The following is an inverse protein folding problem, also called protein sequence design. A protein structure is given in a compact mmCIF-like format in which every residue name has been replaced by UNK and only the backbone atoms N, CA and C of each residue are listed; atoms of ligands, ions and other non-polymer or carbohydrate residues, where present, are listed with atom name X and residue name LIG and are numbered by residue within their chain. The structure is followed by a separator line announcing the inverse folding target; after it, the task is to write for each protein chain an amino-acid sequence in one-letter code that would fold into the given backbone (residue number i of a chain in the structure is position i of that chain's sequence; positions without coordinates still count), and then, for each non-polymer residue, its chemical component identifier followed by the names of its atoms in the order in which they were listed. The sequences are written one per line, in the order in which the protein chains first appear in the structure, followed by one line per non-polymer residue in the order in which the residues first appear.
data_IF_325318645587
#
_entry.id   IF_325318645587
#
_cell.length_a   1.000
_cell.length_b   1.000
_cell.length_c   1.000
_cell.angle_alpha   90.00
_cell.angle_beta   90.00
_cell.angle_gamma   90.00
#
_symmetry.space_group_name_H-M   'P 1'
#
loop_
_entity.id
_entity.type
_entity.pdbx_description
1 polymer ?
#
# COMPACT_ATOMS: atom_id res chain seq x y z
N UNK A 1 -13.94 -4.50 -15.02
CA UNK A 1 -12.81 -4.47 -15.21
C UNK A 1 -11.91 -5.93 -14.80
N UNK A 2 -11.55 -7.10 -15.22
CA UNK A 2 -11.81 -8.17 -15.29
C UNK A 2 -11.01 -8.44 -13.39
N UNK A 3 -12.25 -8.60 -12.39
CA UNK A 3 -11.74 -9.50 -10.92
C UNK A 3 -11.28 -10.60 -11.57
N UNK A 4 -9.90 -10.96 -11.25
CA UNK A 4 -9.28 -12.54 -11.49
C UNK A 4 -10.04 -13.42 -10.40
N UNK A 5 -10.56 -14.52 -11.01
CA UNK A 5 -11.64 -15.44 -10.36
C UNK A 5 -10.72 -16.18 -9.18
N UNK A 6 -11.43 -16.90 -8.29
CA UNK A 6 -10.66 -17.80 -7.15
C UNK A 6 -9.65 -18.45 -8.00
N UNK A 7 -10.71 -19.12 -9.22
CA UNK A 7 -9.70 -20.17 -10.34
C UNK A 7 -8.84 -19.90 -10.79
N UNK A 8 -8.69 -18.12 -11.37
CA UNK A 8 -7.86 -17.75 -11.69
C UNK A 8 -6.08 -17.42 -10.57
N UNK A 9 -6.70 -17.33 -9.83
CA UNK A 9 -6.13 -17.08 -8.36
C UNK A 9 -4.90 -18.44 -8.17
N UNK A 10 -6.14 -19.06 -8.04
CA UNK A 10 -5.91 -20.94 -7.96
C UNK A 10 -4.41 -21.48 -8.86
N UNK A 11 -5.13 -20.99 -10.32
CA UNK A 11 -4.26 -21.54 -11.57
C UNK A 11 -2.43 -20.85 -11.06
N UNK A 12 -2.66 -19.51 -11.26
CA UNK A 12 -1.74 -18.99 -10.39
C UNK A 12 -0.82 -19.56 -9.52
N UNK A 13 -1.03 -19.88 -8.19
CA UNK A 13 -0.46 -20.39 -7.11
C UNK A 13 -0.18 -22.15 -7.40
N UNK A 14 -0.94 -22.49 -8.19
CA UNK A 14 -0.61 -24.19 -8.97
C UNK A 14 0.61 -23.89 -9.43
N UNK A 15 0.55 -22.95 -10.22
CA UNK A 15 2.03 -23.19 -10.90
C UNK A 15 3.11 -22.83 -10.18
N UNK A 16 3.22 -21.87 -9.29
CA UNK A 16 4.35 -21.51 -8.25
C UNK A 16 4.79 -22.73 -7.66
N UNK A 17 3.82 -23.68 -6.81
CA UNK A 17 3.98 -24.64 -5.89
C UNK A 17 4.33 -25.89 -6.63
N UNK A 18 3.28 -26.17 -7.14
CA UNK A 18 3.61 -27.79 -8.13
C UNK A 18 4.75 -28.03 -8.40
N UNK A 19 5.90 -26.98 -8.97
CA UNK A 19 7.37 -27.60 -9.14
C UNK A 19 8.19 -28.15 -8.03
N UNK A 20 7.50 -27.74 -6.79
CA UNK A 20 8.05 -27.90 -5.50
C UNK A 20 7.32 -28.81 -4.88
N UNK A 21 6.19 -29.51 -5.27
CA UNK A 21 5.56 -30.56 -4.68
C UNK A 21 5.91 -31.98 -4.71
N UNK A 22 5.74 -32.76 -4.38
CA UNK A 22 6.33 -34.21 -4.49
C UNK A 22 5.08 -34.44 -5.40
N UNK A 23 4.97 -35.59 -6.42
CA UNK A 23 4.32 -36.01 -7.80
C UNK A 23 2.86 -36.47 -6.51
N UNK A 24 2.85 -37.02 -5.34
CA UNK A 24 1.40 -37.32 -4.64
C UNK A 24 0.84 -36.52 -3.78
N UNK A 25 1.72 -35.37 -3.94
CA UNK A 25 0.99 -34.04 -3.13
C UNK A 25 0.79 -32.98 -3.94
N UNK A 26 1.24 -33.23 -5.34
CA UNK A 26 0.52 -32.07 -6.30
C UNK A 26 -0.61 -32.65 -6.89
N UNK A 27 -0.93 -33.63 -6.95
CA UNK A 27 -2.46 -34.35 -7.00
C UNK A 27 -3.46 -33.46 -5.71
N UNK A 28 -2.91 -33.68 -4.79
CA UNK A 28 -3.48 -33.04 -2.98
C UNK A 28 -3.88 -31.52 -3.49
N UNK A 29 -2.92 -30.81 -3.90
CA UNK A 29 -2.88 -29.34 -4.33
C UNK A 29 -3.14 -29.24 -5.70
N UNK A 30 -4.23 -29.58 -6.46
CA UNK A 30 -4.50 -29.11 -7.86
C UNK A 30 -5.08 -27.63 -7.93
N UNK A 31 -5.54 -27.28 -9.06
CA UNK A 31 -6.70 -26.29 -9.26
C UNK A 31 -7.53 -26.21 -8.78
N UNK A 32 -8.42 -26.88 -8.69
CA UNK A 32 -9.97 -27.40 -7.89
C UNK A 32 -9.85 -27.37 -6.47
N UNK A 33 -8.80 -27.95 -6.03
CA UNK A 33 -8.20 -27.74 -4.64
C UNK A 33 -8.06 -27.08 -3.87
N UNK A 34 -7.00 -26.32 -4.95
CA UNK A 34 -6.34 -24.84 -4.52
C UNK A 34 -7.70 -23.94 -4.71
N UNK A 35 -8.82 -23.84 -5.50
CA UNK A 35 -9.90 -23.03 -5.58
C UNK A 35 -10.50 -23.18 -4.44
N UNK A 36 -11.23 -24.52 -4.26
CA UNK A 36 -11.84 -24.65 -2.58
C UNK A 36 -10.90 -24.27 -1.87
N UNK A 37 -9.76 -23.92 -1.56
CA UNK A 37 -8.80 -23.31 -0.40
C UNK A 37 -8.98 -21.92 -0.51
N UNK A 38 -8.80 -21.21 -1.50
CA UNK A 38 -9.19 -19.84 -1.61
C UNK A 38 -10.52 -19.86 -1.57
N UNK A 39 -11.38 -20.55 -1.95
CA UNK A 39 -12.52 -19.88 -1.38
C UNK A 39 -13.31 -20.10 0.09
N UNK A 40 -12.67 -21.09 0.68
CA UNK A 40 -12.82 -21.13 2.00
C UNK A 40 -11.74 -19.88 2.58
N UNK A 41 -10.69 -19.51 2.55
CA UNK A 41 -9.86 -18.19 2.96
C UNK A 41 -10.98 -17.46 2.79
N UNK A 42 -11.50 -17.05 1.64
CA UNK A 42 -12.19 -16.05 0.98
C UNK A 42 -13.49 -15.64 1.86
N UNK A 43 -13.77 -16.92 1.61
CA UNK A 43 -15.69 -16.80 1.67
C UNK A 43 -16.07 -17.22 3.34
N UNK A 44 -15.10 -18.13 4.24
CA UNK A 44 -15.51 -18.91 5.27
C UNK A 44 -14.44 -18.06 6.33
N UNK A 45 -13.60 -18.11 6.17
CA UNK A 45 -12.20 -17.14 6.86
C UNK A 45 -12.34 -16.05 6.60
N UNK A 46 -12.87 -15.25 5.89
CA UNK A 46 -12.93 -13.88 5.51
C UNK A 46 -11.61 -13.20 5.32
N UNK A 47 -11.03 -13.76 4.52
CA UNK A 47 -9.35 -13.55 4.86
C UNK A 47 -9.64 -12.30 3.52
N UNK A 48 -9.29 -11.25 3.65
CA UNK A 48 -9.52 -10.17 2.06
C UNK A 48 -8.30 -10.95 0.93
N UNK A 49 -9.05 -11.10 -0.25
CA UNK A 49 -8.57 -11.81 -1.57
C UNK A 49 -7.24 -11.51 -2.00
N UNK A 50 -6.79 -9.71 -1.69
CA UNK A 50 -5.70 -9.92 -1.70
C UNK A 50 -4.37 -10.62 -0.60
N UNK A 51 -4.76 -10.59 0.33
CA UNK A 51 -4.34 -11.51 1.25
C UNK A 51 -4.43 -12.92 1.90
N UNK A 52 -5.45 -13.35 0.50
CA UNK A 52 -5.86 -14.67 0.55
C UNK A 52 -4.58 -15.93 -0.30
N UNK A 53 -4.17 -14.92 -1.26
CA UNK A 53 -3.06 -15.47 -1.63
C UNK A 53 -2.05 -16.31 -1.25
N UNK A 54 -1.35 -14.92 -0.09
CA UNK A 54 -0.15 -15.24 0.48
C UNK A 54 -0.82 -16.42 1.63
N UNK A 55 -1.66 -16.22 2.02
CA UNK A 55 -2.58 -17.08 3.42
C UNK A 55 -2.28 -18.49 2.64
N UNK A 56 -2.88 -18.68 1.92
CA UNK A 56 -3.20 -19.80 0.84
C UNK A 56 -1.66 -20.73 0.38
N UNK A 57 -0.98 -19.31 -0.05
CA UNK A 57 0.65 -20.14 -0.33
C UNK A 57 1.12 -20.43 0.56
N UNK A 58 1.30 -19.81 1.43
CA UNK A 58 2.27 -19.71 3.31
C UNK A 58 1.60 -21.17 3.66
N UNK A 59 0.16 -21.73 3.77
CA UNK A 59 -0.32 -22.94 4.55
C UNK A 59 0.18 -24.24 3.84
N UNK A 60 -0.33 -23.90 1.79
CA UNK A 60 0.53 -25.06 1.40
C UNK A 60 2.09 -25.34 1.04
N UNK A 61 2.92 -24.67 1.57
CA UNK A 61 4.30 -24.52 1.92
C UNK A 61 4.44 -25.06 2.89
N UNK A 62 3.57 -24.61 4.35
CA UNK A 62 4.19 -25.80 5.50
C UNK A 62 3.24 -26.64 5.87
N UNK A 63 2.26 -27.22 5.44
CA UNK A 63 0.96 -28.43 4.87
C UNK A 63 2.10 -29.47 4.13
N UNK A 64 2.90 -28.79 3.41
CA UNK A 64 3.52 -29.98 2.49
C UNK A 64 5.19 -30.12 3.23
N UNK A 65 5.34 -28.98 4.07
CA UNK A 65 6.69 -29.33 4.47
C UNK A 65 8.34 -28.95 3.66
N UNK A 66 7.75 -27.59 2.71
CA UNK A 66 8.41 -27.13 1.89
C UNK A 66 8.80 -26.32 2.19
N UNK A 67 10.70 -26.31 1.99
CA UNK A 67 11.25 -25.64 2.98
C UNK A 67 11.25 -24.20 2.29
N UNK A 68 10.39 -23.28 3.03
CA UNK A 68 10.00 -21.64 2.70
C UNK A 68 11.24 -21.12 1.61
N UNK A 69 12.52 -21.19 2.62
CA UNK A 69 13.48 -20.40 2.28
C UNK A 69 14.12 -21.06 0.71
N UNK A 70 14.39 -22.50 0.32
CA UNK A 70 14.60 -23.06 -0.40
C UNK A 70 13.23 -22.96 -1.86
N UNK A 71 12.04 -22.84 -1.63
CA UNK A 71 11.09 -22.25 -2.67
C UNK A 71 11.47 -20.70 -3.19
N UNK A 72 11.60 -20.18 -1.84
CA UNK A 72 11.83 -18.76 -2.38
C UNK A 72 13.44 -19.16 -3.42
N UNK A 73 14.33 -19.82 -2.90
CA UNK A 73 15.69 -20.03 -3.34
C UNK A 73 15.28 -20.36 -4.81
N UNK A 74 14.44 -21.73 -5.26
CA UNK A 74 14.16 -22.38 -6.66
C UNK A 74 13.49 -20.94 -7.35
N UNK A 75 12.55 -20.15 -7.42
CA UNK A 75 12.18 -19.18 -7.70
C UNK A 75 12.83 -18.10 -8.26
N UNK A 76 14.20 -18.19 -7.42
CA UNK A 76 15.81 -17.25 -7.94
C UNK A 76 16.38 -17.82 -9.01
N UNK A 77 15.99 -18.87 -9.39
CA UNK A 77 17.17 -19.43 -10.42
C UNK A 77 18.33 -18.76 -10.63
N UNK A 78 19.31 -19.50 -9.83
CA UNK A 78 20.29 -19.77 -10.29
C UNK A 78 21.72 -18.27 -10.54
N UNK A 79 22.56 -17.76 -9.96
CA UNK A 79 23.70 -16.38 -9.87
C UNK A 79 22.13 -14.71 -9.51
N UNK A 80 22.84 -14.67 -8.53
CA UNK A 80 21.79 -12.93 -7.99
C UNK A 80 20.77 -12.38 -8.48
N UNK A 81 20.08 -12.77 -8.97
CA UNK A 81 19.00 -11.88 -9.75
C UNK A 81 17.44 -12.17 -9.35
N UNK A 82 16.26 -11.09 -9.27
CA UNK A 82 15.36 -11.18 -8.60
C UNK A 82 14.45 -12.00 -10.10
N UNK A 83 13.49 -12.12 -10.28
CA UNK A 83 12.52 -12.83 -10.82
C UNK A 83 12.78 -11.97 -12.66
N UNK A 84 12.34 -11.69 -13.93
CA UNK A 84 12.27 -10.98 -14.75
C UNK A 84 11.25 -10.37 -14.84
N UNK A 85 9.95 -11.22 -14.77
CA UNK A 85 8.25 -11.06 -14.41
C UNK A 85 8.60 -10.30 -12.89
N UNK A 86 7.73 -8.62 -13.24
CA UNK A 86 7.35 -7.76 -11.57
C UNK A 86 6.21 -8.36 -10.99
N UNK A 87 6.61 -8.51 -9.59
CA UNK A 87 5.56 -8.76 -8.82
C UNK A 87 4.73 -8.04 -8.18
N UNK A 88 3.41 -7.79 -8.08
CA UNK A 88 2.51 -7.07 -7.60
C UNK A 88 2.84 -6.76 -6.64
N UNK A 89 2.71 -5.47 -6.09
CA UNK A 89 3.08 -4.19 -5.09
C UNK A 89 2.09 -4.76 -3.68
N UNK A 90 0.57 -5.83 -4.13
CA UNK A 90 -0.05 -6.11 -3.20
C UNK A 90 0.55 -7.63 -2.41
N UNK A 91 1.37 -8.04 -3.17
CA UNK A 91 2.27 -9.59 -3.00
C UNK A 91 3.37 -9.03 -2.16
N UNK A 92 3.86 -7.97 -2.22
CA UNK A 92 5.07 -7.42 -1.47
C UNK A 92 5.04 -7.43 -0.07
N UNK A 93 4.77 -8.36 0.79
CA UNK A 93 4.22 -8.70 2.08
C UNK A 93 5.31 -9.60 2.83
N UNK A 94 6.31 -9.70 2.16
CA UNK A 94 7.33 -10.89 2.81
C UNK A 94 8.79 -9.57 3.66
N UNK A 95 8.76 -9.41 4.53
CA UNK A 95 9.87 -8.51 5.07
C UNK A 95 11.67 -9.08 4.81
N UNK A 96 12.47 -8.49 4.32
CA UNK A 96 13.62 -8.48 3.39
C UNK A 96 13.42 -9.51 2.53
N UNK A 97 12.57 -9.44 1.88
CA UNK A 97 12.63 -10.23 0.20
C UNK A 97 13.12 -9.07 -1.27
N UNK A 98 13.49 -9.99 -1.22
CA UNK A 98 13.81 -9.30 -2.74
C UNK A 98 13.13 -9.39 -3.84
N UNK A 99 12.67 -8.38 -4.27
CA UNK A 99 11.57 -8.39 -5.46
C UNK A 99 12.15 -7.09 -6.84
N UNK A 100 11.33 -8.08 -7.99
CA UNK A 100 11.89 -6.79 -9.00
C UNK A 100 9.71 -6.52 -8.95
N UNK A 101 9.77 -5.32 -8.82
CA UNK A 101 8.09 -4.49 -9.11
C UNK A 101 8.36 -3.45 -10.09
N UNK A 102 7.32 -3.44 -10.70
CA UNK A 102 6.89 -2.91 -12.08
C UNK A 102 5.73 -1.42 -11.13
N UNK A 103 6.41 -0.20 -11.00
CA UNK A 103 5.34 0.63 -10.62
C UNK A 103 5.52 2.00 -10.68
N UNK A 104 4.38 3.04 -10.70
CA UNK A 104 4.22 4.51 -11.27
C UNK A 104 4.68 5.01 -10.18
N UNK A 105 5.23 6.03 -9.97
CA UNK A 105 5.20 6.96 -9.31
C UNK A 105 4.40 8.36 -9.11
N UNK A 106 3.35 7.81 -7.69
CA UNK A 106 2.27 9.13 -7.76
C UNK A 106 2.51 10.29 -6.82
N UNK A 107 3.74 9.96 -5.96
CA UNK A 107 3.71 11.21 -5.18
C UNK A 107 5.37 10.91 -4.89
N UNK A 108 6.35 11.82 -4.45
CA UNK A 108 7.38 12.28 -3.92
C UNK A 108 7.08 13.16 -2.88
N UNK A 109 7.36 12.92 -1.95
CA UNK A 109 7.71 13.60 -0.72
C UNK A 109 9.44 14.33 -0.27
N UNK A 110 9.89 15.68 0.05
CA UNK A 110 10.69 16.00 0.65
C UNK A 110 11.08 15.40 1.90
N UNK A 111 12.51 14.66 1.29
CA UNK A 111 12.98 14.15 2.26
C UNK A 111 13.32 14.41 3.56
N UNK A 112 13.22 14.33 4.75
CA UNK A 112 13.37 14.26 6.43
C UNK A 112 14.76 14.69 6.72
N UNK A 113 15.85 13.33 5.99
CA UNK A 113 16.78 13.67 6.37
C UNK A 113 17.89 13.52 5.15
N UNK A 114 19.46 13.93 5.39
CA UNK A 114 20.37 13.85 3.88
C UNK A 114 20.63 12.17 4.14
N UNK A 115 19.94 11.63 4.68
CA UNK A 115 20.73 9.98 4.25
C UNK A 115 19.82 9.67 3.08
N UNK A 116 18.66 10.46 2.93
CA UNK A 116 17.21 10.01 2.37
C UNK A 116 17.48 10.34 0.95
N UNK A 117 17.69 10.12 -0.25
CA UNK A 117 17.44 10.63 -1.74
C UNK A 117 16.14 11.13 -1.80
N UNK A 118 15.36 10.30 -2.10
CA UNK A 118 14.27 10.49 -2.48
C UNK A 118 13.32 9.40 -1.42
N UNK A 119 12.08 9.80 -1.21
CA UNK A 119 10.80 9.11 -0.67
C UNK A 119 9.68 9.35 -1.24
N UNK A 120 8.57 8.57 -1.00
CA UNK A 120 7.39 9.01 -1.75
C UNK A 120 6.46 7.45 -1.93
N UNK A 121 5.40 7.33 -2.70
CA UNK A 121 4.04 6.79 -2.53
C UNK A 121 4.56 6.24 -4.73
N UNK A 122 4.62 4.86 -4.54
CA UNK A 122 4.36 4.14 -5.84
C UNK A 122 3.44 3.41 -5.90
N UNK A 123 2.55 3.05 -7.10
CA UNK A 123 1.37 2.04 -7.34
C UNK A 123 1.68 1.59 -8.71
N UNK A 124 0.69 0.46 -8.26
CA UNK A 124 0.56 -0.21 -9.51
C UNK A 124 -1.14 -1.02 -9.71
N UNK A 125 -1.33 -1.42 -10.83
CA UNK A 125 -2.63 -2.31 -10.99
C UNK A 125 -3.57 -2.90 -9.47
N UNK A 126 -2.47 -3.52 -8.85
CA UNK A 126 -2.59 -4.34 -7.43
C UNK A 126 -2.59 -3.08 -6.36
N UNK A 127 -1.96 -2.02 -6.37
CA UNK A 127 -1.78 -1.75 -4.90
C UNK A 127 -1.23 -0.33 -5.38
N UNK A 128 -0.99 0.30 -3.97
CA UNK A 128 0.30 1.57 -3.44
C UNK A 128 0.75 0.92 -2.27
N UNK A 129 2.48 1.79 -2.57
CA UNK A 129 2.93 1.12 -1.44
C UNK A 129 4.05 2.15 -1.13
N UNK A 130 4.68 2.86 0.06
CA UNK A 130 5.82 3.61 0.19
C UNK A 130 6.88 3.13 0.02
N UNK A 131 8.27 3.86 -0.60
CA UNK A 131 9.16 3.40 -0.97
C UNK A 131 10.40 4.47 -0.66
N UNK A 132 11.59 3.71 -0.07
CA UNK A 132 12.51 5.40 0.62
C UNK A 132 13.80 4.88 -0.69
N UNK A 133 14.71 5.86 -1.10
CA UNK A 133 15.82 5.38 -2.02
C UNK A 133 16.92 6.33 -0.97
N UNK A 134 17.81 5.11 -1.10
CA UNK A 134 18.73 6.22 0.08
C UNK A 134 20.08 6.98 -1.20
N UNK A 135 20.65 8.21 -0.36
CA UNK A 135 21.51 8.30 -0.89
C UNK A 135 23.24 7.57 -1.03
N UNK A 136 23.30 7.12 0.17
CA UNK A 136 24.24 5.93 -0.31
C UNK A 136 24.26 4.90 -1.78
N UNK A 137 22.79 4.79 -2.12
CA UNK A 137 22.91 3.91 -3.12
C UNK A 137 23.39 4.62 -4.39
N UNK A 138 22.59 6.18 -4.62
CA UNK A 138 22.81 6.71 -5.92
C UNK A 138 22.26 6.46 -6.52
N UNK A 139 20.76 6.50 -5.94
CA UNK A 139 19.32 6.02 -7.03
C UNK A 139 19.36 7.63 -8.30
N UNK A 140 18.89 6.86 -9.25
CA UNK A 140 18.48 7.86 -10.41
C UNK A 140 17.55 8.70 -10.08
N UNK A 141 17.15 9.98 -10.41
CA UNK A 141 16.41 10.72 -9.69
C UNK A 141 15.23 10.45 -10.63
N UNK A 142 13.74 9.60 -9.86
CA UNK A 142 12.38 9.51 -10.20
C UNK A 142 11.89 10.58 -10.20
N UNK A 143 10.61 10.47 -11.03
CA UNK A 143 9.58 11.84 -11.62
C UNK A 143 8.40 11.03 -11.53
N UNK A 144 7.33 12.09 -10.61
CA UNK A 144 5.99 11.69 -10.67
C UNK A 144 5.23 11.42 -11.54
N UNK A 145 3.97 10.65 -11.79
CA UNK A 145 3.56 10.21 -13.10
C UNK A 145 4.50 9.22 -13.86
N UNK A 146 5.71 9.00 -14.08
CA UNK A 146 6.41 8.14 -14.53
C UNK A 146 6.25 6.66 -14.10
N UNK A 147 6.39 5.50 -14.82
CA UNK A 147 6.81 3.91 -14.64
C UNK A 147 8.13 3.90 -14.92
N UNK A 148 8.09 3.09 -13.43
CA UNK A 148 9.64 2.54 -13.09
C UNK A 148 9.62 1.05 -12.79
N UNK A 149 10.26 0.26 -13.50
CA UNK A 149 10.78 -1.61 -13.29
C UNK A 149 11.83 -0.74 -12.14
N UNK A 150 11.40 -1.95 -10.96
CA UNK A 150 12.79 -1.71 -10.00
C UNK A 150 13.13 -2.97 -9.66
N UNK A 151 14.29 -3.38 -10.34
CA UNK A 151 14.96 -4.48 -9.82
C UNK A 151 15.56 -4.66 -8.36
N UNK A 152 15.81 -5.79 -8.01
CA UNK A 152 16.24 -5.74 -7.01
C UNK A 152 16.19 -5.01 -5.78
N UNK A 153 14.92 -4.71 -5.46
CA UNK A 153 14.29 -3.77 -4.13
C UNK A 153 14.17 -4.66 -3.69
N UNK A 154 14.35 -4.40 -2.19
CA UNK A 154 13.82 -5.19 -0.87
C UNK A 154 12.69 -4.41 -0.06
N UNK A 155 11.85 -5.22 0.78
CA UNK A 155 11.16 -5.47 1.09
C UNK A 155 10.96 -5.12 2.24
N UNK A 156 10.90 -4.25 3.37
CA UNK A 156 11.05 -3.81 4.83
C UNK A 156 9.79 -3.64 4.96
N UNK A 157 9.50 -4.26 6.18
CA UNK A 157 8.36 -4.61 7.28
C UNK A 157 8.96 -3.02 8.63
N UNK A 158 7.71 -2.28 8.72
CA UNK A 158 8.02 -1.34 9.89
C UNK A 158 6.31 -1.54 10.45
N UNK A 159 5.68 -1.62 11.41
CA UNK A 159 4.84 -1.26 12.39
C UNK A 159 3.40 -1.97 11.67
N UNK A 160 3.57 -3.16 10.95
CA UNK A 160 2.44 -3.30 9.99
C UNK A 160 2.60 -3.16 8.89
N UNK A 161 3.82 -1.97 8.67
CA UNK A 161 3.53 -1.18 7.07
C UNK A 161 4.63 -1.89 6.42
N UNK A 162 4.49 -2.47 5.19
CA UNK A 162 5.59 -2.82 3.87
C UNK A 162 5.70 -1.39 3.58
N UNK A 163 7.30 -1.46 3.03
CA UNK A 163 7.65 -0.32 2.05
C UNK A 163 8.74 -0.68 1.19
N UNK A 164 9.02 -0.35 -0.26
CA UNK A 164 10.02 -0.70 -0.88
C UNK A 164 11.44 0.07 -0.85
N UNK A 165 12.76 -0.50 -0.60
CA UNK A 165 13.43 0.17 -0.02
C UNK A 165 14.86 -0.09 -1.16
N UNK A 166 15.25 0.68 -1.95
CA UNK A 166 15.55 0.69 -3.29
C UNK A 166 17.45 1.13 -2.68
N UNK A 167 18.44 0.10 -2.97
CA UNK A 167 19.72 -0.26 -2.55
C UNK A 167 20.44 -0.25 -3.69
N UNK A 168 22.11 0.01 -3.53
CA UNK A 168 23.05 0.47 -4.39
C UNK A 168 22.52 -0.64 -5.35
N UNK A 169 22.13 -2.28 -5.61
CA UNK A 169 22.14 -2.97 -6.12
C UNK A 169 20.61 -3.33 -6.99
N UNK A 170 19.78 -2.30 -6.50
CA UNK A 170 18.61 -1.67 -7.32
C UNK A 170 19.01 -1.38 -8.74
N UNK A 171 18.45 -2.34 -10.03
CA UNK A 171 18.15 -1.71 -11.52
C UNK A 171 16.97 -0.57 -11.49
N UNK A 172 17.02 0.44 -11.27
CA UNK A 172 15.74 1.27 -12.25
C UNK A 172 15.59 1.61 -13.63
N UNK A 173 14.51 0.94 -13.91
CA UNK A 173 14.51 1.05 -15.35
C UNK A 173 12.91 2.14 -16.15
N UNK A 174 13.01 2.87 -16.60
CA UNK A 174 12.66 4.07 -16.90
C UNK A 174 11.29 3.35 -18.15
N UNK A 175 10.02 3.33 -17.83
CA UNK A 175 9.43 3.07 -19.09
C UNK A 175 8.40 4.35 -19.79
N UNK A 176 8.73 4.66 -20.93
CA UNK A 176 7.97 5.77 -21.76
C UNK A 176 6.14 5.62 -21.05
N UNK A 177 5.71 6.40 -21.08
CA UNK A 177 4.23 6.87 -20.99
C UNK A 177 3.19 6.22 -21.92
N UNK A 178 4.14 6.06 -23.52
CA UNK A 178 2.95 5.36 -24.29
C UNK A 178 3.86 3.64 -24.77
N UNK A 179 4.72 3.62 -23.60
CA UNK A 179 4.79 1.82 -24.19
C UNK A 179 3.91 1.29 -23.44
N UNK A 180 3.79 -0.37 -24.04
CA UNK A 180 2.73 -1.45 -23.13
C UNK A 180 2.91 -1.64 -21.83
N UNK A 181 4.53 -1.40 -21.18
CA UNK A 181 4.60 -1.21 -19.82
C UNK A 181 4.20 -0.62 -18.56
N UNK A 182 3.84 0.69 -19.87
CA UNK A 182 3.68 1.78 -18.72
C UNK A 182 2.19 1.33 -17.93
N UNK A 183 1.95 2.01 -16.59
CA UNK A 183 0.95 1.61 -15.97
C UNK A 183 -0.03 2.91 -16.17
N UNK A 184 -1.02 3.10 -16.82
CA UNK A 184 -1.98 3.52 -16.51
C UNK A 184 -3.31 3.81 -16.03
N UNK A 185 -3.40 2.85 -14.95
CA UNK A 185 -4.38 3.01 -13.43
C UNK A 185 -3.47 2.72 -12.78
N UNK A 186 -3.56 3.29 -11.90
CA UNK A 186 -2.82 2.86 -9.90
C UNK A 186 -4.10 2.28 -9.53
N UNK A 187 -4.26 1.04 -9.15
CA UNK A 187 -4.96 0.34 -8.38
C UNK A 187 -4.85 1.33 -6.45
N UNK A 188 -5.95 1.33 -5.95
CA UNK A 188 -5.49 1.86 -4.61
C UNK A 188 -5.75 0.40 -3.88
N UNK A 189 -4.62 0.06 -2.73
CA UNK A 189 -4.62 -0.79 -1.81
C UNK A 189 -5.97 -0.26 -1.45
N UNK A 190 -6.90 -0.59 -1.39
CA UNK A 190 -8.05 0.01 -0.64
C UNK A 190 -8.57 -1.75 0.30
N UNK A 191 -8.04 -1.68 1.24
CA UNK A 191 -8.88 -2.51 2.45
C UNK A 191 -10.50 -1.78 2.61
N UNK A 192 -11.54 -2.53 2.19
CA UNK A 192 -13.27 -1.59 2.30
C UNK A 192 -13.41 -2.70 3.63
N UNK A 193 -13.48 -1.35 4.62
CA UNK A 193 -14.09 -1.93 5.81
C UNK A 193 -15.65 -1.37 5.98
N UNK A 194 -16.55 -2.49 6.27
CA UNK A 194 -17.97 -2.15 5.93
C UNK A 194 -18.36 -1.87 7.62
N UNK A 195 -18.55 -0.79 8.25
CA UNK A 195 -18.92 -0.90 9.79
C UNK A 195 -19.95 0.43 10.03
N UNK A 196 -20.28 0.86 11.60
CA UNK A 196 -20.63 1.54 11.85
C UNK A 196 -19.93 2.37 12.32
N UNK A 197 -19.75 4.07 12.57
CA UNK A 197 -19.23 5.09 13.00
C UNK A 197 -19.81 4.87 14.63
N UNK A 198 -18.84 4.63 15.70
CA UNK A 198 -19.67 4.62 17.10
C UNK A 198 -18.88 5.77 17.85
N UNK A 199 -18.03 6.23 17.58
CA UNK A 199 -17.28 7.71 17.84
C UNK A 199 -16.79 8.39 17.18
N UNK A 200 -16.47 10.05 17.31
CA UNK A 200 -16.18 11.00 16.52
C UNK A 200 -14.89 11.33 17.88
N UNK A 201 -14.00 11.13 17.27
CA UNK A 201 -12.49 12.12 18.17
C UNK A 201 -12.39 13.30 18.71
N UNK A 202 -11.98 14.02 19.41
CA UNK A 202 -11.21 15.15 19.63
C UNK A 202 -10.47 15.40 18.36
N UNK A 203 -10.63 16.85 18.05
CA UNK A 203 -9.76 17.62 17.24
C UNK A 203 -10.30 16.99 15.90
N UNK A 204 -11.67 16.58 16.15
CA UNK A 204 -12.45 16.15 14.07
C UNK A 204 -12.81 17.51 13.70
N UNK A 205 -13.35 17.65 12.90
CA UNK A 205 -14.04 18.98 12.20
C UNK A 205 -13.23 20.44 11.66
N UNK A 206 -13.61 21.05 11.98
CA UNK A 206 -12.52 22.22 11.24
C UNK A 206 -11.88 23.04 12.46
N UNK A 207 -10.96 22.43 11.85
CA UNK A 207 -9.64 22.43 12.81
C UNK A 207 -8.76 24.14 12.38
N UNK A 208 -7.72 24.28 12.92
CA UNK A 208 -6.59 24.80 12.83
C UNK A 208 -5.19 24.69 12.82
N UNK A 209 -4.71 24.48 11.67
CA UNK A 209 -2.90 23.71 11.55
C UNK A 209 -2.31 24.89 12.12
N UNK A 210 -1.00 24.40 12.62
CA UNK A 210 0.04 25.54 12.38
C UNK A 210 0.79 25.23 10.65
N UNK A 211 0.71 26.42 10.54
CA UNK A 211 1.39 27.18 9.26
C UNK A 211 2.68 26.67 8.79
N UNK A 212 3.57 25.86 9.82
CA UNK A 212 4.73 25.95 9.45
C UNK A 212 5.11 24.56 8.85
N UNK A 213 5.67 24.81 7.51
CA UNK A 213 5.43 23.36 6.94
C UNK A 213 5.79 21.93 7.51
N UNK A 214 6.80 21.79 8.49
CA UNK A 214 7.20 20.69 9.38
C UNK A 214 6.45 20.74 10.29
N UNK A 215 4.92 21.31 10.37
CA UNK A 215 4.48 21.06 11.73
C UNK A 215 2.90 20.54 11.58
N UNK A 216 2.59 19.53 11.76
CA UNK A 216 1.45 19.07 11.31
C UNK A 216 0.15 19.36 12.61
N UNK A 217 1.01 19.95 14.01
CA UNK A 217 -0.18 20.40 14.81
C UNK A 217 -1.12 21.08 14.64
N UNK A 218 -2.35 20.28 15.61
CA UNK A 218 -3.46 21.35 15.80
C UNK A 218 -2.86 23.17 16.77
N UNK A 219 -3.20 24.07 16.62
CA UNK A 219 -3.16 25.49 17.33
C UNK A 219 -4.19 25.53 17.99
N UNK A 220 -3.96 25.31 19.48
CA UNK A 220 -5.01 25.81 20.41
C UNK A 220 -4.77 27.04 21.00
N UNK A 221 -5.77 28.13 21.44
CA UNK A 221 -5.78 29.39 21.53
C UNK A 221 -4.77 30.25 20.92
N UNK A 222 -4.42 30.08 19.69
CA UNK A 222 -3.69 31.13 19.12
C UNK A 222 -2.14 30.93 18.65
N UNK A 223 -1.93 29.79 19.63
CA UNK A 223 -0.69 29.16 19.95
C UNK A 223 -0.11 27.27 19.51
N UNK A 224 1.08 27.61 18.86
CA UNK A 224 1.37 26.01 18.29
C UNK A 224 1.99 25.62 19.52
N UNK A 225 1.71 24.07 19.62
CA UNK A 225 2.89 24.02 21.46
C UNK A 225 4.02 23.77 21.08
N UNK A 226 4.70 23.89 19.56
CA UNK A 226 6.18 23.89 19.46
C UNK A 226 7.03 25.37 19.21
N UNK A 227 5.79 25.80 18.04
CA UNK A 227 6.37 26.81 17.60
C UNK A 227 5.94 28.21 18.23
N UNK A 228 5.20 28.36 19.13
CA UNK A 228 4.92 29.24 19.65
C UNK A 228 3.15 30.13 19.26
N UNK A 229 3.41 31.10 19.02
CA UNK A 229 2.25 31.95 18.32
C UNK A 229 2.04 31.85 17.18
N UNK A 230 0.80 31.33 16.57
CA UNK A 230 0.29 30.94 15.10
C UNK A 230 -0.38 31.14 14.73
N UNK A 231 -1.19 31.75 14.19
CA UNK A 231 -2.16 32.13 13.26
C UNK A 231 -3.53 30.59 12.93
N UNK A 232 -2.52 30.53 12.19
CA UNK A 232 -3.13 29.10 11.73
C UNK A 232 -3.68 29.10 10.25
N UNK A 233 -3.33 27.65 9.78
CA UNK A 233 -4.06 27.23 8.48
C UNK A 233 -5.37 26.54 8.73
N UNK A 234 -6.27 26.77 8.41
CA UNK A 234 -7.87 26.20 8.55
C UNK A 234 -7.90 24.41 7.37
N UNK A 235 -8.30 23.41 8.54
CA UNK A 235 -8.35 22.47 7.93
C UNK A 235 -9.10 21.63 8.40
N UNK A 236 -10.07 21.09 7.51
CA UNK A 236 -11.42 20.31 7.82
C UNK A 236 -10.82 18.82 7.49
N UNK A 237 -11.42 18.11 9.06
CA UNK A 237 -10.84 16.66 8.82
C UNK A 237 -12.18 15.79 9.77
N UNK A 238 -12.43 14.52 9.48
CA UNK A 238 -13.08 13.85 9.95
C UNK A 238 -12.30 12.56 11.00
N UNK A 239 -11.69 12.41 12.45
CA UNK A 239 -10.93 11.62 13.02
C UNK A 239 -12.24 10.56 14.03
N UNK A 240 -12.54 9.57 12.92
CA UNK A 240 -14.05 8.71 13.52
C UNK A 240 -13.19 7.15 13.86
N UNK A 241 -14.19 6.19 14.37
CA UNK A 241 -14.03 4.77 15.47
C UNK A 241 -15.25 4.11 14.45
N UNK A 242 -15.14 3.41 13.53
CA UNK A 242 -15.34 2.73 12.48
C UNK A 242 -15.20 1.12 13.47
N UNK A 243 -16.42 0.88 14.10
CA UNK A 243 -16.73 -0.63 14.35
C UNK A 243 -17.30 -1.46 13.79
N UNK A 244 -16.54 -2.86 13.08
CA UNK A 244 -17.47 -3.40 12.09
C UNK A 244 -17.93 -4.98 12.44
N UNK A 245 -18.01 -4.85 14.36
CA UNK A 245 -18.65 -5.83 15.05
C UNK A 245 -17.75 -6.92 15.05
N UNK A 246 -16.90 -7.12 14.85
CA UNK A 246 -15.63 -8.01 15.36
C UNK A 246 -14.01 -7.09 15.93
N UNK A 247 -13.63 -5.99 14.99
CA UNK A 247 -12.86 -5.06 14.95
C UNK A 247 -13.33 -3.62 14.92
N UNK A 248 -12.06 -2.71 16.05
CA UNK A 248 -12.41 -1.48 16.17
C UNK A 248 -11.06 -0.55 15.38
N UNK A 249 -11.39 -0.20 14.36
CA UNK A 249 -10.65 0.40 13.31
C UNK A 249 -10.67 3.00 13.61
N UNK A 250 -9.62 2.68 13.43
CA UNK A 250 -9.38 4.69 13.88
C UNK A 250 -9.31 4.66 12.47
N UNK A 251 -10.19 5.82 12.22
CA UNK A 251 -10.46 6.22 10.62
C UNK A 251 -9.83 8.11 10.57
N UNK A 252 -9.32 8.54 9.84
CA UNK A 252 -8.80 9.91 9.59
C UNK A 252 -9.25 9.83 8.16
N UNK A 253 -10.65 10.82 7.87
CA UNK A 253 -10.91 11.68 6.62
C UNK A 253 -9.96 12.71 6.84
N UNK A 254 -9.45 13.07 5.53
CA UNK A 254 -9.26 14.58 5.15
C UNK A 254 -9.97 15.39 4.39
N UNK A 255 -9.85 16.64 4.38
CA UNK A 255 -10.91 17.31 4.21
C UNK A 255 -11.59 16.98 2.64
N UNK A 256 -11.30 16.51 1.57
CA UNK A 256 -11.80 16.00 0.50
C UNK A 256 -12.61 14.86 0.86
N UNK A 257 -12.04 13.85 1.39
CA UNK A 257 -12.78 12.60 2.05
C UNK A 257 -14.25 12.82 2.90
N UNK A 258 -13.82 14.66 4.11
CA UNK A 258 -14.85 14.96 4.99
C UNK A 258 -15.93 15.58 3.99
N UNK A 259 -15.51 16.29 2.87
CA UNK A 259 -16.17 16.77 1.65
C UNK A 259 -17.73 15.54 1.19
N UNK A 260 -16.96 14.59 0.70
CA UNK A 260 -17.68 13.26 0.51
C UNK A 260 -18.51 12.69 1.04
N UNK A 261 -17.74 12.28 2.86
CA UNK A 261 -18.80 11.62 3.51
C UNK A 261 -19.54 12.65 3.88
N UNK A 262 -19.50 13.69 4.39
CA UNK A 262 -20.69 14.73 4.63
C UNK A 262 -21.35 15.34 4.24
N UNK A 263 -21.02 16.05 2.91
CA UNK A 263 -21.36 17.14 2.08
C UNK A 263 -20.80 18.20 2.80
N UNK A 264 -19.91 18.41 3.16
CA UNK A 264 -19.59 19.63 4.05
C UNK A 264 -18.04 20.25 3.41
N UNK A 265 -18.03 21.00 2.48
CA UNK A 265 -17.12 21.44 1.81
C UNK A 265 -16.19 22.68 2.81
N UNK A 266 -14.82 23.13 2.98
CA UNK A 266 -14.15 24.44 3.44
C UNK A 266 -14.33 25.41 2.36
N UNK A 267 -15.13 25.97 2.90
CA UNK A 267 -14.98 27.35 2.28
C UNK A 267 -13.73 28.28 2.70
N UNK A 268 -12.83 28.17 1.72
CA UNK A 268 -12.08 29.58 1.37
C UNK A 268 -11.94 30.93 0.95
N UNK A 269 -13.39 31.54 1.28
CA UNK A 269 -13.04 32.91 1.05
C UNK A 269 -11.95 33.94 1.79
N UNK A 270 -11.60 34.38 0.96
CA UNK A 270 -10.26 35.13 1.37
C UNK A 270 -10.49 36.11 2.55
N UNK A 271 -10.93 36.30 3.27
CA UNK A 271 -11.72 37.27 4.41
C UNK A 271 -10.61 36.52 6.03
N UNK A 272 -10.48 35.58 6.03
CA UNK A 272 -9.85 34.91 7.15
C UNK A 272 -10.53 34.26 7.71
N UNK A 273 -11.69 33.65 7.73
CA UNK A 273 -12.63 33.06 8.25
C UNK A 273 -12.95 31.94 7.94
N UNK A 274 -11.79 30.38 8.58
CA UNK A 274 -12.52 29.23 7.56
C UNK A 274 -14.20 28.91 8.17
N UNK A 275 -14.82 28.48 7.19
CA UNK A 275 -16.50 28.08 7.70
C UNK A 275 -16.61 26.60 6.89
N UNK A 276 -17.05 25.83 7.63
CA UNK A 276 -17.50 24.53 6.87
C UNK A 276 -18.99 24.31 6.52
N UNK A 277 -19.26 24.56 5.66
CA UNK A 277 -20.41 24.49 4.91
C UNK A 277 -21.42 23.12 4.28
N UNK A 278 -22.37 23.30 4.56
CA UNK A 278 -23.00 22.01 4.09
C UNK A 278 -23.35 22.57 2.73
N UNK A 279 -23.00 21.34 1.43
CA UNK A 279 -23.28 21.99 0.05
C UNK A 279 -24.73 21.55 -0.02
N UNK A 280 -25.45 22.97 -0.11
CA UNK A 280 -26.32 23.08 -0.88
C UNK A 280 -26.56 22.47 -2.39
N UNK A 281 -27.10 21.16 -2.39
CA UNK A 281 -27.63 20.77 -3.90
C UNK A 281 -28.83 21.31 -3.80
#
# INVERSE_FOLDING_TARGET
MDMNTLREDAQLLHEQVAPHLSDDQADDYDVDALETLFDSYVNTYRVPRNAAFDSVRNHVLKEADVDTEAFWASLRGGDQGTTEEPLPLSECTTDGAWVTVRAKIVELWDPREDSIHQVGLVGDESGRMKFVAWTKSNPPVLEEDTTYTFKDVVVDEYDGNYSLKINSRSEIIEHARDSPEAIGTVGTMTTVYEGVFVAIQSQSGLIKRCTDPECTRVIQQGECSEHGPNEGEFDLRIKGVLDDGESVQECLFTAGMTEVVTGIDLDGDGDGVGRARPHCG
#
